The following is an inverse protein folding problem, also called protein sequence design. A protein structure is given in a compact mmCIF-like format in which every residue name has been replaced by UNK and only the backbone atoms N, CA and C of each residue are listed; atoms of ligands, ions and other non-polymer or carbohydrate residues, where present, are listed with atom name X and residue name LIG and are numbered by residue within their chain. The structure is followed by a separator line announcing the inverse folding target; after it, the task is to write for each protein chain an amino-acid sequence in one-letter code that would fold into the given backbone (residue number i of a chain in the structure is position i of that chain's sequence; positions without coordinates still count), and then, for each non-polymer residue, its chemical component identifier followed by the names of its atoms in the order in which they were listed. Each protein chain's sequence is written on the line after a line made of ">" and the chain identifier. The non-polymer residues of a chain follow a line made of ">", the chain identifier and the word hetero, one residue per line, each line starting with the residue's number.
data_IF_466951655402
#
_entry.id   IF_466951655402
#
_cell.length_a   1.000
_cell.length_b   1.000
_cell.length_c   1.000
_cell.angle_alpha   90.00
_cell.angle_beta   90.00
_cell.angle_gamma   90.00
#
_symmetry.space_group_name_H-M   'P 1'
#
loop_
_entity.id
_entity.type
_entity.pdbx_description
1 polymer ?
#
# COMPACT_ATOMS: atom_id res chain seq x y z
N UNK A 1 -8.89 -3.40 3.39
CA UNK A 1 -9.82 -3.67 2.41
C UNK A 1 -11.35 -3.34 3.35
N UNK A 2 -10.88 -4.12 4.74
CA UNK A 2 -12.38 -3.75 5.36
C UNK A 2 -12.84 -2.59 5.87
N UNK A 3 -11.50 -1.95 5.85
CA UNK A 3 -12.44 -0.16 6.15
C UNK A 3 -13.19 0.58 5.34
N UNK A 4 -12.26 0.25 3.72
CA UNK A 4 -12.52 0.41 2.63
C UNK A 4 -14.04 -0.13 2.47
N UNK A 5 -14.65 -1.52 2.56
CA UNK A 5 -15.93 -1.82 2.35
C UNK A 5 -16.98 -1.26 3.01
N UNK A 6 -16.73 -0.87 4.49
CA UNK A 6 -17.53 -0.05 5.38
C UNK A 6 -17.19 0.99 4.93
N UNK A 7 -16.58 2.03 4.36
CA UNK A 7 -16.50 3.01 4.01
C UNK A 7 -17.78 2.93 2.39
N UNK A 8 -17.75 2.14 1.60
CA UNK A 8 -18.83 2.04 0.85
C UNK A 8 -19.93 1.86 1.50
N UNK A 9 -20.09 0.75 2.46
CA UNK A 9 -21.28 0.22 3.11
C UNK A 9 -21.83 2.28 3.48
N UNK A 10 -21.29 2.94 3.77
CA UNK A 10 -22.09 4.02 4.40
C UNK A 10 -22.15 5.38 3.16
N UNK A 11 -21.60 4.91 2.33
CA UNK A 11 -21.94 5.71 0.74
C UNK A 11 -21.03 6.67 0.71
N UNK A 12 -20.01 6.33 0.83
CA UNK A 12 -18.79 6.59 0.36
C UNK A 12 -17.87 6.07 -0.98
N UNK A 13 -17.01 6.92 -1.59
CA UNK A 13 -16.49 6.24 -2.45
C UNK A 13 -14.68 5.45 -2.05
N UNK A 14 -14.66 4.64 -2.25
CA UNK A 14 -13.32 4.16 -1.66
C UNK A 14 -12.37 3.30 -2.76
N UNK A 15 -11.50 3.92 -3.43
CA UNK A 15 -10.23 2.91 -4.00
C UNK A 15 -8.94 2.42 -3.44
N UNK A 16 -8.75 1.45 -3.37
CA UNK A 16 -7.58 0.66 -3.06
C UNK A 16 -6.83 1.14 -3.87
N UNK A 17 -5.10 1.63 -3.33
CA UNK A 17 -3.85 2.17 -4.31
C UNK A 17 -3.12 1.03 -3.94
N UNK A 18 -2.77 0.24 -4.80
CA UNK A 18 -1.97 -0.91 -3.64
C UNK A 18 -0.90 -1.58 -5.05
N UNK A 19 -0.15 -2.38 -5.15
CA UNK A 19 0.42 -3.41 -6.21
C UNK A 19 -0.22 -3.94 -7.19
N UNK A 20 0.08 -4.22 -8.49
CA UNK A 20 -0.69 -5.04 -9.25
C UNK A 20 -1.04 -5.84 -9.26
N UNK A 21 -0.26 -6.89 -8.38
CA UNK A 21 -0.72 -8.32 -8.25
C UNK A 21 -1.79 -8.54 -7.25
N UNK A 22 -2.63 -7.65 -6.74
CA UNK A 22 -3.65 -7.30 -5.79
C UNK A 22 -4.87 -6.97 -6.61
N UNK A 23 -4.95 -6.83 -7.99
CA UNK A 23 -5.98 -6.04 -8.54
C UNK A 23 -7.23 -7.05 -8.76
N UNK A 24 -6.76 -8.12 -9.05
CA UNK A 24 -8.21 -9.05 -9.03
C UNK A 24 -8.74 -9.72 -7.69
N UNK A 25 -7.96 -9.26 -6.63
CA UNK A 25 -8.55 -9.55 -5.13
C UNK A 25 -9.35 -8.65 -4.39
N UNK A 26 -9.03 -7.33 -5.34
CA UNK A 26 -9.86 -6.21 -4.91
C UNK A 26 -10.86 -5.74 -5.78
N UNK A 27 -10.70 -6.02 -7.64
CA UNK A 27 -12.48 -5.98 -7.74
C UNK A 27 -12.93 -6.94 -7.92
N UNK A 28 -12.96 -8.49 -7.40
CA UNK A 28 -13.51 -9.44 -6.47
C UNK A 28 -14.21 -8.63 -5.64
N UNK A 29 -13.35 -7.91 -4.66
CA UNK A 29 -14.37 -7.83 -3.30
C UNK A 29 -15.07 -6.68 -3.72
N UNK A 30 -15.51 -5.71 -5.51
CA UNK A 30 -16.61 -4.97 -5.81
C UNK A 30 -15.89 -3.28 -5.30
N UNK A 31 -14.35 -3.27 -4.86
CA UNK A 31 -13.60 -2.22 -4.84
C UNK A 31 -12.91 -1.69 -5.77
N UNK A 32 -13.09 -0.07 -6.37
CA UNK A 32 -12.64 -0.11 -7.40
C UNK A 32 -10.54 -0.21 -6.89
N UNK A 33 -9.70 -0.33 -8.06
CA UNK A 33 -8.45 -0.40 -8.20
C UNK A 33 -7.82 0.31 -8.27
N UNK A 34 -6.78 0.92 -7.95
CA UNK A 34 -5.41 1.95 -8.64
C UNK A 34 -4.01 1.76 -8.37
N UNK A 35 -3.40 0.88 -9.91
CA UNK A 35 -2.22 0.37 -9.39
C UNK A 35 -1.13 1.43 -8.69
N UNK A 36 -0.22 0.89 -7.88
CA UNK A 36 0.97 1.38 -7.24
C UNK A 36 2.34 0.70 -7.11
N UNK A 37 3.14 1.43 -7.83
CA UNK A 37 4.48 0.42 -7.47
C UNK A 37 4.92 0.16 -6.00
N UNK A 38 6.23 -0.81 -6.15
CA UNK A 38 6.76 -1.63 -6.88
C UNK A 38 5.67 -2.45 -7.63
N UNK A 39 6.06 -3.28 -8.88
CA UNK A 39 5.28 -4.77 -9.36
C UNK A 39 6.33 -5.41 -9.13
N UNK A 40 5.77 -6.71 -8.09
CA UNK A 40 6.03 -7.87 -7.97
C UNK A 40 5.77 -8.98 -8.77
N UNK A 41 6.49 -10.18 -9.14
CA UNK A 41 5.95 -11.08 -10.10
C UNK A 41 4.56 -11.84 -8.97
N UNK A 42 3.36 -12.20 -9.83
CA UNK A 42 2.84 -13.19 -9.26
C UNK A 42 3.32 -14.34 -7.94
N UNK A 43 2.50 -14.24 -7.05
CA UNK A 43 2.93 -16.02 -6.28
C UNK A 43 3.59 -17.23 -6.78
N UNK A 44 2.94 -17.26 -7.98
CA UNK A 44 3.90 -19.18 -8.60
C UNK A 44 4.92 -18.24 -9.81
N UNK A 45 5.09 -17.25 -9.77
CA UNK A 45 5.82 -16.93 -10.68
C UNK A 45 7.59 -16.29 -9.84
N UNK A 46 7.07 -16.11 -8.62
CA UNK A 46 8.18 -15.57 -7.45
C UNK A 46 9.31 -16.48 -7.03
N UNK A 47 10.69 -16.09 -7.57
CA UNK A 47 11.65 -16.70 -7.38
C UNK A 47 11.49 -16.78 -5.65
N UNK A 48 11.69 -18.35 -5.79
CA UNK A 48 11.96 -19.22 -4.31
C UNK A 48 12.94 -18.45 -3.47
N UNK A 49 13.99 -18.36 -3.89
CA UNK A 49 15.36 -17.81 -3.16
C UNK A 49 14.80 -16.63 -2.66
N UNK A 50 14.85 -16.06 -3.47
CA UNK A 50 13.37 -14.06 -3.09
C UNK A 50 12.75 -14.37 -1.83
N UNK A 51 11.65 -15.63 -1.94
CA UNK A 51 10.68 -15.52 -1.12
C UNK A 51 11.36 -15.98 0.32
N UNK A 52 12.05 -16.63 -0.19
CA UNK A 52 13.28 -17.41 1.48
C UNK A 52 13.86 -16.33 2.24
N UNK A 53 14.55 -15.01 1.29
CA UNK A 53 15.33 -14.18 2.00
C UNK A 53 14.23 -13.49 2.45
N UNK A 54 13.17 -12.71 1.57
CA UNK A 54 11.79 -11.64 2.39
C UNK A 54 11.22 -12.34 3.80
N UNK A 55 11.37 -14.22 3.81
CA UNK A 55 10.61 -13.96 4.69
C UNK A 55 11.48 -14.66 5.97
N UNK A 56 13.36 -14.51 6.00
CA UNK A 56 14.02 -14.58 6.94
C UNK A 56 13.61 -13.83 8.31
N UNK A 57 13.57 -14.69 9.73
CA UNK A 57 13.12 -13.58 10.57
C UNK A 57 13.99 -13.14 11.24
N UNK A 58 15.01 -12.68 10.63
CA UNK A 58 16.44 -11.52 11.31
C UNK A 58 16.16 -10.73 10.52
N UNK A 59 16.21 -10.97 9.26
CA UNK A 59 16.79 -10.00 7.72
C UNK A 59 16.23 -9.86 6.70
N UNK A 60 14.85 -10.67 7.10
CA UNK A 60 13.91 -10.39 6.28
C UNK A 60 12.70 -8.83 5.97
N UNK A 61 12.51 -8.67 6.89
CA UNK A 61 12.15 -6.81 7.34
C UNK A 61 13.25 -5.91 6.76
N UNK A 62 14.42 -5.97 6.98
CA UNK A 62 15.22 -5.71 6.02
C UNK A 62 15.71 -5.76 4.97
N UNK A 63 15.76 -6.60 4.56
CA UNK A 63 15.83 -6.65 2.98
C UNK A 63 14.40 -6.52 1.88
N UNK A 64 13.19 -6.59 2.59
CA UNK A 64 11.93 -6.30 2.01
C UNK A 64 11.90 -4.67 1.79
N UNK A 65 12.35 -4.11 2.66
CA UNK A 65 12.05 -2.61 2.65
C UNK A 65 13.35 -2.05 2.10
N UNK A 66 14.35 -2.16 2.11
CA UNK A 66 15.92 -2.13 1.54
C UNK A 66 16.26 -2.03 -0.03
N UNK A 67 15.33 -3.57 -0.21
CA UNK A 67 15.72 -3.99 -1.66
C UNK A 67 14.08 -3.83 -2.36
N UNK A 68 12.85 -3.80 -1.74
CA UNK A 68 12.12 -3.92 -2.38
C UNK A 68 10.92 -2.47 -2.17
N UNK A 69 10.98 -2.16 -1.03
CA UNK A 69 10.15 -1.22 -0.86
C UNK A 69 10.85 0.71 -0.74
N UNK A 70 11.66 0.53 -0.58
CA UNK A 70 12.19 2.09 -0.38
C UNK A 70 13.23 2.66 -2.14
N UNK A 71 13.76 1.44 -2.40
CA UNK A 71 14.01 1.74 -4.17
C UNK A 71 12.79 2.13 -4.75
N UNK A 72 11.28 1.55 -4.26
CA UNK A 72 10.18 1.82 -5.56
C UNK A 72 9.18 3.56 -5.17
N UNK A 73 9.83 3.85 -3.88
CA UNK A 73 9.18 5.16 -2.95
C UNK A 73 9.09 6.25 -4.12
N UNK A 74 9.88 6.52 -4.92
CA UNK A 74 9.76 7.74 -5.93
C UNK A 74 9.02 7.25 -6.92
N UNK A 75 8.77 6.37 -7.09
CA UNK A 75 7.66 5.61 -8.44
C UNK A 75 6.16 6.13 -7.70
N UNK A 76 6.15 5.12 -6.75
CA UNK A 76 4.96 5.01 -5.39
C UNK A 76 4.50 6.24 -5.36
N UNK A 77 5.39 7.03 -4.98
CA UNK A 77 4.68 8.68 -4.53
C UNK A 77 3.91 9.31 -5.67
N UNK A 78 4.94 9.13 -6.97
CA UNK A 78 4.29 9.71 -8.49
C UNK A 78 2.63 9.17 -8.73
N UNK A 79 2.16 7.81 -8.47
CA UNK A 79 1.37 6.87 -8.99
C UNK A 79 0.68 7.31 -7.36
N UNK A 80 0.81 7.55 -6.29
CA UNK A 80 0.30 7.65 -5.39
C UNK A 80 -0.61 9.43 -5.90
N UNK A 81 0.46 10.07 -6.37
CA UNK A 81 -0.19 11.39 -6.24
C UNK A 81 -1.37 11.50 -7.32
N UNK A 82 -1.11 10.92 -8.35
CA UNK A 82 -2.51 10.67 -9.27
C UNK A 82 -3.55 10.12 -8.80
N UNK A 83 -3.38 8.59 -7.36
CA UNK A 83 -4.21 8.47 -7.28
C UNK A 83 -5.53 9.24 -6.48
N UNK A 84 -4.58 9.83 -6.16
CA UNK A 84 -5.30 10.57 -4.58
C UNK A 84 -5.90 12.03 -5.17
N UNK A 85 -6.09 12.08 -6.73
CA UNK A 85 -6.48 13.64 -7.58
C UNK A 85 -7.89 13.14 -7.31
N UNK A 86 -8.39 14.37 -6.65
CA UNK A 86 -9.93 14.38 -6.57
C UNK A 86 -10.05 13.64 -5.25
N UNK A 87 -9.85 13.46 -4.65
CA UNK A 87 -9.82 12.38 -3.53
C UNK A 87 -9.78 13.43 -1.89
N UNK A 88 -10.74 13.26 -1.00
CA UNK A 88 -10.87 14.26 -0.02
C UNK A 88 -9.93 13.81 1.32
N UNK A 89 -10.08 12.10 0.96
CA UNK A 89 -9.02 11.84 2.08
C UNK A 89 -8.18 10.35 1.77
N UNK A 90 -6.82 10.48 2.60
CA UNK A 90 -5.64 9.52 2.67
C UNK A 90 -5.77 8.37 3.67
N UNK A 91 -6.17 6.94 3.64
CA UNK A 91 -5.49 5.89 4.45
C UNK A 91 -4.68 5.19 4.12
N UNK A 92 -3.41 5.37 5.26
CA UNK A 92 -2.33 4.84 4.66
C UNK A 92 -2.35 3.29 5.53
N UNK A 93 -1.21 2.08 4.85
CA UNK A 93 -1.13 1.02 5.61
C UNK A 93 0.28 1.82 6.09
N UNK A 94 1.20 1.11 7.45
CA UNK A 94 2.20 1.58 7.68
C UNK A 94 3.24 1.47 6.51
N UNK A 95 3.18 0.44 5.92
CA UNK A 95 4.27 -0.27 5.06
C UNK A 95 4.18 0.60 3.65
N UNK A 96 3.50 1.25 3.83
CA UNK A 96 3.29 2.60 2.04
C UNK A 96 3.85 4.02 2.55
N UNK A 97 5.31 3.95 2.58
CA UNK A 97 6.43 4.94 3.09
C UNK A 97 5.89 6.00 2.16
N UNK A 98 5.02 6.08 0.65
CA UNK A 98 4.63 7.42 -0.20
C UNK A 98 3.68 7.91 0.83
N UNK A 99 3.06 7.42 1.15
CA UNK A 99 1.86 7.82 1.59
C UNK A 99 1.81 9.47 2.69
N UNK A 100 2.61 8.94 3.53
CA UNK A 100 2.53 10.62 4.33
C UNK A 100 3.66 11.44 3.66
N UNK A 101 3.89 11.24 2.56
CA UNK A 101 4.84 12.22 1.76
C UNK A 101 3.53 12.77 0.16
N UNK A 102 3.07 12.31 0.35
CA UNK A 102 1.73 12.51 -0.72
C UNK A 102 0.88 13.23 0.37
N UNK A 103 0.33 13.08 1.36
CA UNK A 103 -0.16 13.73 2.15
C UNK A 103 0.05 15.37 2.53
N UNK A 104 1.74 15.25 2.82
CA UNK A 104 2.40 16.31 3.37
C UNK A 104 2.60 17.13 1.92
N UNK A 105 2.56 16.83 0.82
CA UNK A 105 2.68 17.63 -0.81
C UNK A 105 1.55 18.44 -0.94
N UNK A 106 0.08 16.81 -0.70
CA UNK A 106 -1.16 17.91 -1.08
C UNK A 106 -1.77 18.33 -0.46
N UNK A 107 -1.73 18.46 0.93
CA UNK A 107 -2.40 19.49 2.46
C UNK A 107 -3.37 18.24 2.32
N UNK A 108 -3.86 16.90 1.97
CA UNK A 108 -5.48 16.26 2.35
C UNK A 108 -5.54 15.85 3.44
N UNK A 109 -6.45 15.97 4.22
CA UNK A 109 -6.47 15.02 5.42
C UNK A 109 -5.92 13.62 5.36
N UNK A 110 -4.94 13.30 6.26
CA UNK A 110 -4.33 12.09 6.22
C UNK A 110 -5.00 11.26 7.38
N UNK A 111 -4.98 9.87 7.46
CA UNK A 111 -5.21 8.91 8.75
C UNK A 111 -4.00 7.55 8.07
N UNK A 112 -2.80 7.67 9.10
CA UNK A 112 -2.53 6.30 8.98
C UNK A 112 -3.34 5.06 10.21
N UNK A 113 -3.30 4.18 9.60
CA UNK A 113 -3.63 2.62 10.10
C UNK A 113 -2.40 1.79 10.99
N UNK A 114 -3.23 1.55 12.23
CA UNK A 114 -2.01 0.84 12.87
C UNK A 114 -2.39 -1.12 12.98
N UNK A 115 -1.43 -1.83 12.49
CA UNK A 115 -1.76 -2.95 12.28
C UNK A 115 -1.46 -4.12 13.39
N UNK A 116 -0.10 -3.38 14.66
CA UNK A 116 0.27 -4.11 15.69
C UNK A 116 0.36 -3.01 16.99
N UNK A 117 0.38 -3.45 18.03
CA UNK A 117 0.11 -2.76 19.19
C UNK A 117 1.36 -1.78 18.96
N UNK A 118 2.69 -2.13 18.71
CA UNK A 118 4.04 -1.88 19.04
C UNK A 118 3.86 -0.25 17.79
N UNK A 119 3.39 -0.46 17.03
CA UNK A 119 3.11 1.19 15.93
C UNK A 119 2.70 1.90 16.98
N UNK A 120 1.57 2.09 18.42
CA UNK A 120 1.22 2.43 19.01
C UNK A 120 2.52 3.93 19.93
N UNK A 121 3.54 3.17 19.57
CA UNK A 121 5.11 3.86 20.43
C UNK A 121 5.69 4.57 19.75
N UNK A 122 5.32 4.63 18.22
CA UNK A 122 6.05 6.06 17.33
C UNK A 122 5.67 7.17 17.09
#
# INVERSE_FOLDING_TARGET
>A
MAVALELQQRGHVSVIATMAIYREKIEDAGLEFFPVRPNVPQPQDQDADLIKKIMDPKTGSRFLTEELIFPAVRDSFDDLLRAVAGADLLVTHPAAPAGPLVARKTGMTWISTVLAPLSFFS
#
